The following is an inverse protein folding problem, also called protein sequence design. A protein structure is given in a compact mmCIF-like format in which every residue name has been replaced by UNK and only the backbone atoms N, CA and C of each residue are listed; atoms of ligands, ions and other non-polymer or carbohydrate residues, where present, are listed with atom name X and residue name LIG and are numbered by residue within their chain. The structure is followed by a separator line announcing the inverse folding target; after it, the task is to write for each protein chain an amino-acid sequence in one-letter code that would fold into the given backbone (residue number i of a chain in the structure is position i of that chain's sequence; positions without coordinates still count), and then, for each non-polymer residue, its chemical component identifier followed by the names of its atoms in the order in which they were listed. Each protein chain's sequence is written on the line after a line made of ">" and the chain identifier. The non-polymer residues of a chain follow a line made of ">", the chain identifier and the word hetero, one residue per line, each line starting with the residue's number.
data_IF_842385442742
#
_entry.id   IF_842385442742
#
_cell.length_a   1.000
_cell.length_b   1.000
_cell.length_c   1.000
_cell.angle_alpha   90.00
_cell.angle_beta   90.00
_cell.angle_gamma   90.00
#
_symmetry.space_group_name_H-M   'P 1'
#
loop_
_entity.id
_entity.type
_entity.pdbx_description
1 polymer ?
#
# COMPACT_ATOMS: atom_id res chain seq x y z
N UNK A 1 -21.94 -17.09 -47.56
CA UNK A 1 -20.46 -16.39 -46.31
C UNK A 1 -20.85 -16.70 -44.80
N UNK A 2 -21.37 -17.52 -44.28
CA UNK A 2 -21.28 -17.66 -42.95
C UNK A 2 -20.18 -18.70 -42.05
N UNK A 3 -19.28 -18.66 -43.35
CA UNK A 3 -17.64 -19.07 -42.39
C UNK A 3 -17.04 -17.66 -41.59
N UNK A 4 -17.61 -16.60 -42.43
CA UNK A 4 -16.89 -15.52 -41.22
C UNK A 4 -17.33 -15.03 -39.85
N UNK A 5 -19.24 -15.31 -39.38
CA UNK A 5 -19.42 -15.17 -38.11
C UNK A 5 -18.87 -16.26 -37.44
N UNK A 6 -18.40 -17.19 -37.49
CA UNK A 6 -17.76 -18.32 -36.90
C UNK A 6 -16.30 -17.99 -36.68
N UNK A 7 -15.98 -17.69 -37.27
CA UNK A 7 -14.63 -16.83 -36.88
C UNK A 7 -14.66 -15.45 -36.36
N UNK A 8 -15.76 -14.79 -36.21
CA UNK A 8 -15.49 -13.37 -35.84
C UNK A 8 -15.83 -14.05 -34.03
N UNK A 9 -16.59 -14.82 -34.14
CA UNK A 9 -17.31 -15.19 -32.38
C UNK A 9 -15.65 -15.72 -31.68
N UNK A 10 -15.57 -16.79 -32.29
CA UNK A 10 -13.70 -17.08 -31.91
C UNK A 10 -13.12 -16.33 -31.27
N UNK A 11 -12.90 -15.35 -32.38
CA UNK A 11 -11.73 -14.47 -32.09
C UNK A 11 -12.03 -13.26 -30.47
N UNK A 12 -13.40 -12.77 -30.65
CA UNK A 12 -14.10 -12.22 -29.31
C UNK A 12 -14.08 -12.80 -28.39
N UNK A 13 -14.55 -14.32 -28.12
CA UNK A 13 -14.07 -15.22 -27.42
C UNK A 13 -12.40 -14.88 -26.38
N UNK A 14 -11.78 -15.21 -27.40
CA UNK A 14 -10.34 -15.09 -27.46
C UNK A 14 -9.57 -13.42 -26.39
N UNK A 15 -10.17 -12.76 -27.38
CA UNK A 15 -10.12 -11.44 -26.79
C UNK A 15 -10.35 -11.01 -25.07
N UNK A 16 -11.74 -11.20 -25.23
CA UNK A 16 -12.34 -11.19 -23.59
C UNK A 16 -11.34 -11.77 -23.08
N UNK A 17 -10.67 -13.37 -23.05
CA UNK A 17 -9.95 -14.19 -22.20
C UNK A 17 -8.25 -13.47 -22.19
N UNK A 18 -8.32 -13.23 -22.74
CA UNK A 18 -6.72 -11.84 -22.44
C UNK A 18 -7.14 -10.84 -22.14
N UNK A 19 -8.17 -9.98 -22.06
CA UNK A 19 -8.01 -8.79 -21.44
C UNK A 19 -8.48 -9.45 -20.03
N UNK A 20 -9.19 -10.28 -19.33
CA UNK A 20 -9.04 -10.80 -17.99
C UNK A 20 -7.72 -11.51 -17.49
N UNK A 21 -6.89 -11.94 -18.36
CA UNK A 21 -5.96 -12.71 -18.14
C UNK A 21 -4.54 -11.62 -17.83
N UNK A 22 -4.82 -10.55 -18.18
CA UNK A 22 -4.12 -9.17 -18.51
C UNK A 22 -4.54 -8.44 -17.06
N UNK A 23 -5.63 -8.30 -17.16
CA UNK A 23 -6.21 -7.74 -15.96
C UNK A 23 -5.84 -8.46 -14.50
N UNK A 24 -5.89 -9.45 -14.22
CA UNK A 24 -5.48 -10.24 -13.32
C UNK A 24 -4.27 -10.42 -13.28
N UNK A 25 -3.18 -10.06 -13.78
CA UNK A 25 -1.53 -10.01 -14.20
C UNK A 25 -0.98 -8.83 -13.56
N UNK A 26 -1.61 -7.53 -14.45
CA UNK A 26 -1.86 -6.87 -13.67
C UNK A 26 -2.16 -6.37 -12.07
N UNK A 27 -2.90 -6.74 -11.92
CA UNK A 27 -3.49 -6.48 -10.19
C UNK A 27 -2.70 -7.36 -9.48
N UNK A 28 -2.19 -8.91 -9.62
CA UNK A 28 -0.68 -9.66 -9.15
C UNK A 28 0.23 -8.76 -8.96
N UNK A 29 0.68 -7.99 -9.96
CA UNK A 29 2.20 -7.17 -9.89
C UNK A 29 1.91 -6.19 -8.93
N UNK A 30 0.81 -5.67 -9.04
CA UNK A 30 0.07 -3.94 -8.56
C UNK A 30 0.15 -4.61 -6.86
N UNK A 31 -0.17 -5.63 -6.52
CA UNK A 31 -1.00 -6.19 -5.25
C UNK A 31 0.59 -6.27 -5.01
N UNK A 32 1.59 -7.34 -5.65
CA UNK A 32 2.68 -7.48 -4.89
C UNK A 32 3.78 -6.33 -4.46
N UNK A 33 3.88 -5.54 -5.49
CA UNK A 33 4.97 -3.81 -5.49
C UNK A 33 3.95 -3.15 -3.90
N UNK A 34 2.68 -3.23 -3.85
CA UNK A 34 2.09 -2.54 -2.45
C UNK A 34 2.43 -3.54 -1.45
N UNK A 35 2.46 -4.90 -1.20
CA UNK A 35 2.74 -5.96 -0.19
C UNK A 35 4.49 -5.97 0.12
N UNK A 36 5.11 -5.74 -0.32
CA UNK A 36 6.75 -5.19 -0.60
C UNK A 36 6.82 -4.17 0.06
N UNK A 37 6.25 -3.12 -0.47
CA UNK A 37 5.87 -1.34 -0.14
C UNK A 37 6.07 -1.45 1.24
N UNK A 38 4.45 -2.30 2.00
CA UNK A 38 4.09 -2.37 2.93
C UNK A 38 5.31 -2.80 4.07
N UNK A 39 6.00 -3.83 3.59
CA UNK A 39 6.93 -4.94 4.31
C UNK A 39 8.23 -4.17 4.64
N UNK A 40 8.38 -3.00 3.66
CA UNK A 40 9.53 -2.47 3.64
C UNK A 40 9.49 -1.13 5.49
N UNK A 41 7.76 -0.34 5.23
CA UNK A 41 7.61 0.46 5.94
C UNK A 41 8.10 -0.36 7.48
N UNK A 42 6.97 -0.92 7.70
CA UNK A 42 6.70 -2.07 8.87
C UNK A 42 8.48 -2.44 9.29
N UNK A 43 9.38 -3.38 8.39
CA UNK A 43 10.39 -3.43 8.86
C UNK A 43 11.22 -2.50 9.48
N UNK A 44 11.48 -1.13 8.43
CA UNK A 44 11.83 0.34 8.41
C UNK A 44 11.58 0.92 10.02
N UNK A 45 10.45 0.49 10.61
CA UNK A 45 9.94 0.94 11.72
C UNK A 45 10.38 -0.18 13.11
N UNK A 46 10.55 -0.85 12.36
CA UNK A 46 10.54 -1.97 13.59
C UNK A 46 12.35 -1.81 13.77
N UNK A 47 13.22 -2.01 12.98
CA UNK A 47 14.68 -1.63 13.27
C UNK A 47 14.65 -0.42 13.90
N UNK A 48 14.03 0.70 13.83
CA UNK A 48 14.24 1.72 14.31
C UNK A 48 13.60 1.88 15.65
N UNK A 49 12.59 1.10 15.91
CA UNK A 49 11.88 1.15 17.20
C UNK A 49 11.07 2.01 16.90
N UNK A 50 10.49 2.60 16.31
CA UNK A 50 9.54 3.99 16.18
C UNK A 50 9.58 4.59 14.23
N UNK A 51 9.10 5.62 14.50
CA UNK A 51 8.89 6.07 13.40
C UNK A 51 9.62 7.95 13.22
N UNK A 52 10.58 8.10 13.17
CA UNK A 52 11.01 9.71 13.08
C UNK A 52 11.26 10.27 11.85
N UNK A 53 11.97 11.42 11.59
CA UNK A 53 12.09 12.02 10.85
C UNK A 53 13.61 10.93 10.15
N UNK A 54 14.20 10.07 10.66
CA UNK A 54 15.27 9.43 9.97
C UNK A 54 14.49 8.24 9.30
N UNK A 55 13.55 7.39 9.89
CA UNK A 55 12.86 6.55 9.17
C UNK A 55 12.50 7.32 8.16
N UNK A 56 11.41 7.76 8.27
CA UNK A 56 10.85 8.73 7.17
C UNK A 56 11.82 8.88 6.01
N UNK A 57 12.66 9.54 6.24
CA UNK A 57 13.81 9.69 5.04
C UNK A 57 14.43 8.78 4.15
N UNK A 58 14.59 7.37 5.28
CA UNK A 58 14.64 6.48 4.89
C UNK A 58 13.63 5.25 3.91
N UNK A 59 12.54 5.23 4.41
CA UNK A 59 11.30 5.05 3.68
C UNK A 59 11.19 6.21 2.24
N UNK A 60 11.11 6.97 2.13
CA UNK A 60 10.63 7.96 1.16
C UNK A 60 11.81 7.58 -0.29
N UNK A 61 13.34 7.52 0.25
CA UNK A 61 14.65 7.29 -0.16
C UNK A 61 14.37 5.68 -0.83
N UNK A 62 13.63 4.84 -0.23
CA UNK A 62 13.87 3.31 -0.91
C UNK A 62 12.52 3.36 -1.46
N UNK A 63 11.31 4.20 -1.50
CA UNK A 63 10.28 4.21 -2.75
C UNK A 63 10.46 4.86 -3.30
N UNK A 64 11.22 5.97 -3.30
CA UNK A 64 11.26 6.41 -4.49
C UNK A 64 12.35 5.66 -5.87
N UNK A 65 13.31 4.78 -5.26
CA UNK A 65 14.15 3.76 -5.80
C UNK A 65 13.39 2.47 -6.39
N UNK A 66 12.41 2.02 -5.65
CA UNK A 66 11.36 1.20 -6.19
C UNK A 66 10.23 1.56 -7.19
N UNK A 67 10.66 3.18 -7.59
CA UNK A 67 9.38 3.41 -8.62
C UNK A 67 8.16 3.43 -8.13
N UNK A 68 7.84 3.91 -6.47
CA UNK A 68 6.16 3.31 -6.00
C UNK A 68 5.61 4.83 -5.98
N UNK A 69 4.47 4.95 -6.72
CA UNK A 69 3.57 6.30 -6.81
C UNK A 69 3.87 7.55 -6.59
N UNK A 70 3.94 8.37 -7.16
CA UNK A 70 4.50 10.03 -5.95
C UNK A 70 3.03 10.57 -6.16
N UNK A 71 3.24 10.76 -4.90
CA UNK A 71 1.75 12.22 -4.37
C UNK A 71 2.59 13.45 -4.51
N UNK A 72 2.13 13.65 -5.76
CA UNK A 72 2.38 14.75 -6.13
C UNK A 72 1.94 16.35 -5.06
N UNK A 73 0.71 16.01 -4.90
CA UNK A 73 -0.05 17.73 -3.53
C UNK A 73 1.36 17.42 -2.16
N UNK A 74 2.02 16.24 -2.04
CA UNK A 74 2.34 16.15 -0.88
C UNK A 74 1.39 16.14 0.43
N UNK A 75 0.49 15.86 0.30
CA UNK A 75 -0.61 15.60 1.35
C UNK A 75 -1.65 14.25 1.08
N UNK A 76 -1.27 13.54 2.62
CA UNK A 76 -2.04 12.37 2.51
C UNK A 76 -3.15 12.34 2.80
N UNK A 77 -4.48 11.44 2.84
CA UNK A 77 -5.42 11.06 2.79
C UNK A 77 -5.88 9.76 3.65
N UNK A 78 -5.70 9.61 5.18
CA UNK A 78 -5.05 8.92 5.80
C UNK A 78 -6.21 8.56 6.99
N UNK A 79 -7.39 8.06 6.54
CA UNK A 79 -8.76 7.74 6.90
C UNK A 79 -8.27 6.84 8.51
N UNK A 80 -8.38 7.45 9.49
CA UNK A 80 -8.15 6.28 10.97
C UNK A 80 -8.46 4.99 10.81
N UNK A 81 -7.62 4.15 10.98
CA UNK A 81 -8.25 2.81 11.29
C UNK A 81 -9.12 2.41 12.23
N UNK A 82 -10.09 1.46 12.67
CA UNK A 82 -10.89 1.09 13.38
C UNK A 82 -10.33 -0.03 13.73
N UNK A 83 -9.93 0.52 15.34
CA UNK A 83 -8.90 -0.17 16.20
C UNK A 83 -9.15 0.65 17.49
N UNK A 84 -9.27 -0.41 18.33
CA UNK A 84 -8.67 -0.18 19.77
C UNK A 84 -7.63 0.59 20.44
N UNK A 85 -7.78 1.72 20.93
CA UNK A 85 -6.33 2.40 21.55
C UNK A 85 -6.48 3.36 20.84
N UNK A 86 -5.07 4.78 21.17
CA UNK A 86 -5.33 5.74 20.37
C UNK A 86 -4.49 6.09 19.56
N UNK A 87 -5.06 6.36 18.15
CA UNK A 87 -4.41 6.34 16.78
C UNK A 87 -3.92 7.37 16.32
N UNK A 88 -3.29 7.78 15.98
CA UNK A 88 -2.17 8.82 15.49
C UNK A 88 -1.46 8.42 14.13
N UNK A 89 -2.31 9.60 12.81
CA UNK A 89 -1.39 9.59 11.85
C UNK A 89 0.33 10.64 11.92
N UNK A 90 0.96 9.86 11.24
CA UNK A 90 2.08 10.51 11.51
C UNK A 90 2.77 10.76 10.12
N UNK A 91 2.53 10.38 9.22
CA UNK A 91 3.00 10.90 7.73
C UNK A 91 2.12 11.72 7.00
N UNK A 92 1.14 12.90 7.69
CA UNK A 92 0.39 13.43 6.98
C UNK A 92 0.62 14.09 5.90
N UNK A 93 1.80 14.29 5.81
CA UNK A 93 2.79 15.06 4.37
C UNK A 93 3.66 14.10 3.82
N UNK A 94 3.98 13.58 2.53
CA UNK A 94 4.91 12.87 1.81
C UNK A 94 5.19 12.87 0.40
N UNK A 95 5.99 12.28 0.02
CA UNK A 95 6.29 12.55 -1.36
C UNK A 95 5.34 10.92 -1.91
N UNK A 96 5.25 10.19 -1.29
CA UNK A 96 4.53 8.84 -2.24
C UNK A 96 3.41 8.59 -1.48
N UNK A 97 2.40 7.49 -1.43
CA UNK A 97 1.13 7.83 -1.28
C UNK A 97 1.11 6.46 -0.27
N UNK A 98 1.30 6.34 1.19
CA UNK A 98 1.20 5.56 2.27
C UNK A 98 0.59 6.00 3.28
N UNK A 99 0.37 5.42 4.46
CA UNK A 99 0.02 5.81 5.97
C UNK A 99 0.26 5.39 6.51
N UNK A 100 0.66 5.88 7.59
CA UNK A 100 1.08 5.05 8.57
C UNK A 100 0.78 5.69 10.15
N UNK A 101 0.28 5.01 11.32
CA UNK A 101 -0.22 5.64 12.05
C UNK A 101 0.38 4.70 13.63
N UNK A 102 0.38 5.31 14.31
CA UNK A 102 0.70 5.13 16.03
C UNK A 102 -0.14 4.51 16.68
N UNK A 103 -0.60 3.50 17.10
CA UNK A 103 -1.48 3.09 18.24
C UNK A 103 -0.54 3.05 19.46
N UNK A 104 -1.52 3.62 20.02
CA UNK A 104 -1.25 3.38 21.91
C UNK A 104 -2.16 2.62 22.23
N UNK A 105 -1.44 1.41 23.09
CA UNK A 105 -2.40 0.18 23.98
C UNK A 105 -2.22 1.00 25.57
N UNK A 106 -2.37 0.45 26.19
CA UNK A 106 -2.17 -0.14 28.04
C UNK A 106 -0.61 -1.19 28.09
N UNK A 107 -0.39 -2.06 26.80
CA UNK A 107 0.59 -2.56 27.05
C UNK A 107 1.83 -2.20 26.20
N UNK A 108 1.54 -1.31 25.42
CA UNK A 108 2.39 -0.72 24.52
C UNK A 108 1.96 0.07 22.99
N UNK A 109 2.99 0.31 22.67
CA UNK A 109 2.94 0.89 21.37
C UNK A 109 3.25 -0.23 19.94
N UNK A 110 2.44 -0.04 18.93
CA UNK A 110 2.40 -0.74 17.87
C UNK A 110 2.09 0.31 16.54
N UNK A 111 2.41 -0.28 15.26
CA UNK A 111 2.00 1.23 14.00
C UNK A 111 1.73 -0.20 13.50
N UNK A 112 0.79 0.98 12.39
CA UNK A 112 -0.41 0.50 11.51
C UNK A 112 0.62 1.18 9.79
N UNK A 113 1.25 0.25 8.83
CA UNK A 113 1.15 0.23 8.07
C UNK A 113 0.40 -0.18 6.86
N UNK A 114 0.07 1.15 5.82
CA UNK A 114 -0.92 0.74 4.29
C UNK A 114 -0.21 1.42 3.08
N UNK A 115 0.13 0.43 2.70
CA UNK A 115 0.43 0.64 0.98
C UNK A 115 -0.98 0.77 -0.20
N UNK A 116 -0.68 1.21 -1.02
CA UNK A 116 -1.78 1.03 -2.09
C UNK A 116 -1.42 0.71 -3.81
N UNK A 117 -2.03 -0.74 -3.65
CA UNK A 117 -2.29 -1.25 -5.12
C UNK A 117 -3.05 -0.47 -6.43
N UNK A 118 -2.18 0.30 -7.14
CA UNK A 118 -3.55 0.87 -8.14
C UNK A 118 -3.55 -0.08 -9.51
N UNK A 119 -5.35 0.21 -10.04
CA UNK A 119 -5.18 -0.58 -11.54
C UNK A 119 -5.77 1.10 -12.02
N UNK A 120 -5.23 1.04 -12.88
CA UNK A 120 -4.58 2.67 -13.91
C UNK A 120 -5.47 2.07 -14.93
N UNK A 121 -6.67 2.32 -15.47
CA UNK A 121 -7.34 2.25 -16.60
C UNK A 121 -7.71 3.15 -17.70
N UNK A 122 -6.85 3.47 -18.54
CA UNK A 122 -6.88 4.64 -19.33
C UNK A 122 -8.61 5.71 -19.56
N UNK A 123 -9.58 4.81 -19.28
CA UNK A 123 -10.95 5.39 -19.44
C UNK A 123 -11.18 5.67 -18.32
N UNK A 124 -11.14 5.21 -17.56
CA UNK A 124 -11.80 5.44 -15.89
C UNK A 124 -10.98 5.91 -14.79
N UNK A 125 -11.48 6.60 -13.92
CA UNK A 125 -10.42 6.92 -12.79
C UNK A 125 -9.69 5.40 -12.39
N UNK A 126 -8.83 5.64 -11.89
CA UNK A 126 -8.27 4.36 -11.61
C UNK A 126 -8.50 4.29 -9.98
N UNK A 127 -8.68 2.40 -9.92
CA UNK A 127 -9.34 1.85 -8.61
C UNK A 127 -7.57 1.55 -7.61
N UNK A 128 -7.92 2.00 -6.49
CA UNK A 128 -6.93 2.17 -5.72
C UNK A 128 -7.49 0.87 -4.21
N UNK A 129 -6.47 0.03 -3.99
CA UNK A 129 -7.12 -0.78 -3.55
C UNK A 129 -5.98 -0.95 -1.79
N UNK A 130 -6.17 -0.63 -0.68
CA UNK A 130 -5.29 -0.67 0.65
C UNK A 130 -4.83 -2.01 0.87
N UNK A 131 -3.64 -1.94 1.28
CA UNK A 131 -2.80 -3.35 1.37
C UNK A 131 -2.17 -2.93 3.10
N UNK A 132 -2.59 -3.59 4.06
CA UNK A 132 -2.06 -3.21 5.50
C UNK A 132 -1.67 -3.98 6.39
N UNK A 133 -0.71 -3.67 6.96
CA UNK A 133 0.55 -4.16 7.95
C UNK A 133 0.79 -3.40 9.22
N UNK A 134 0.83 -4.46 10.41
CA UNK A 134 1.00 -4.34 11.45
C UNK A 134 2.77 -4.38 12.20
N UNK A 135 2.94 -4.10 12.74
CA UNK A 135 4.28 -4.16 13.51
C UNK A 135 4.34 -4.62 14.59
N UNK A 136 5.25 -5.90 15.04
CA UNK A 136 5.92 -5.96 16.49
C UNK A 136 4.89 -5.20 17.64
N UNK A 137 4.47 -5.35 18.61
CA UNK A 137 4.16 -4.30 19.87
C UNK A 137 5.66 -4.03 20.34
N UNK A 138 5.71 -2.88 20.35
CA UNK A 138 7.32 -2.27 21.27
C UNK A 138 6.98 -2.07 22.36
N UNK A 139 7.26 -2.76 23.62
CA UNK A 139 7.37 -2.52 24.42
C UNK A 139 7.80 -0.96 25.44
N UNK A 140 7.31 -0.04 25.76
CA UNK A 140 8.58 0.35 26.78
C UNK A 140 8.47 -0.33 28.23
N UNK A 141 9.92 -0.60 28.25
CA UNK A 141 10.96 -0.97 29.81
C UNK A 141 10.61 -0.02 30.98
N UNK A 142 9.42 0.99 30.77
CA UNK A 142 9.21 1.84 32.20
C UNK A 142 8.58 1.10 33.26
N UNK A 143 8.66 -0.18 33.57
CA UNK A 143 7.87 -0.71 34.71
C UNK A 143 9.36 -1.25 35.34
N UNK A 144 9.92 -0.64 36.23
CA UNK A 144 10.82 -1.17 37.24
C UNK A 144 11.30 0.43 37.95
N UNK A 145 9.96 1.10 38.32
CA UNK A 145 10.51 1.54 39.58
C UNK A 145 10.18 0.91 41.03
#
# INVERSE_FOLDING_TARGET
>A
MNQAVGNTAIVNVVVVFVIIISGLFVGSLSYSKAYKVKNIIINAIEEHEGFDEETKAEIEETLTEMGYRINRNGQQKCPNPTVDGTVEALNTASNHHYCVWRVKETRGTYYIATAYMYFDIPLVDGFEAPVTGHTKTIYNDEAHD
#
